data_IF_151493548385
#
_entry.id   IF_151493548385
#
_cell.length_a   1.000
_cell.length_b   1.000
_cell.length_c   1.000
_cell.angle_alpha   90.00
_cell.angle_beta   90.00
_cell.angle_gamma   90.00
#
_symmetry.space_group_name_H-M   'P 1'
#
loop_
_entity.id
_entity.type
_entity.pdbx_description
1 polymer ?
#
# COMPACT_ATOMS: atom_id res chain seq x y z
N UNK A 1 2.14 -31.31 0.08
CA UNK A 1 2.92 -30.73 0.71
C UNK A 1 3.71 -29.34 0.29
N UNK A 2 3.92 -27.89 -0.13
CA UNK A 2 4.34 -27.19 -0.98
C UNK A 2 5.35 -26.73 -0.39
N UNK A 3 6.80 -27.15 -0.87
CA UNK A 3 8.08 -27.01 0.02
C UNK A 3 8.31 -25.61 -0.33
N UNK A 4 8.66 -24.79 0.59
CA UNK A 4 9.47 -23.32 -0.18
C UNK A 4 10.58 -23.19 -0.85
N UNK A 5 10.44 -22.98 -2.16
CA UNK A 5 11.31 -23.15 -3.11
C UNK A 5 12.24 -22.36 -3.17
N UNK A 6 13.56 -22.08 -2.58
CA UNK A 6 14.34 -21.24 -2.69
C UNK A 6 15.08 -20.65 -4.45
N UNK A 7 15.28 -19.22 -4.30
CA UNK A 7 16.10 -18.83 -5.53
C UNK A 7 17.28 -19.53 -6.52
N UNK A 8 18.09 -20.21 -5.96
CA UNK A 8 18.67 -21.40 -6.04
C UNK A 8 18.39 -22.41 -7.33
N UNK A 9 17.23 -23.45 -6.13
CA UNK A 9 16.42 -24.44 -6.78
C UNK A 9 15.57 -23.83 -8.18
N UNK A 10 14.72 -22.62 -7.97
CA UNK A 10 14.37 -22.70 -9.33
C UNK A 10 15.11 -22.11 -10.53
N UNK A 11 16.04 -21.59 -9.80
CA UNK A 11 17.31 -21.72 -11.04
C UNK A 11 17.67 -22.81 -11.99
N UNK A 12 18.26 -23.87 -10.85
CA UNK A 12 18.19 -25.02 -11.21
C UNK A 12 17.26 -25.52 -11.90
N UNK A 13 16.36 -25.64 -11.68
CA UNK A 13 14.85 -26.65 -12.38
C UNK A 13 14.86 -25.62 -13.96
N UNK A 14 15.01 -24.28 -14.08
CA UNK A 14 15.02 -23.93 -15.46
C UNK A 14 15.90 -23.67 -16.04
N UNK A 15 17.07 -24.37 -15.40
CA UNK A 15 18.81 -24.55 -16.24
C UNK A 15 18.01 -25.97 -16.30
N UNK A 16 18.00 -26.62 -15.98
CA UNK A 16 17.46 -28.37 -16.18
C UNK A 16 16.60 -28.65 -17.19
N UNK A 17 15.74 -27.48 -17.53
CA UNK A 17 14.57 -27.38 -18.23
C UNK A 17 14.93 -27.16 -19.69
N UNK A 18 15.93 -25.86 -19.49
CA UNK A 18 16.85 -25.42 -20.86
C UNK A 18 17.98 -26.35 -21.70
N UNK A 19 18.80 -27.28 -20.55
CA UNK A 19 19.09 -27.94 -21.34
C UNK A 19 18.51 -29.11 -21.65
N UNK A 20 16.89 -29.21 -21.65
CA UNK A 20 16.39 -30.26 -22.55
C UNK A 20 15.90 -31.14 -21.97
N UNK A 21 16.17 -31.42 -20.40
CA UNK A 21 15.09 -32.38 -19.17
C UNK A 21 13.92 -32.45 -19.11
N UNK A 22 13.44 -33.80 -19.41
CA UNK A 22 11.69 -33.99 -19.32
C UNK A 22 11.34 -32.84 -17.85
N UNK A 23 10.02 -32.43 -17.85
CA UNK A 23 9.68 -32.10 -16.69
C UNK A 23 9.14 -32.96 -15.91
N UNK A 24 9.01 -34.25 -15.93
CA UNK A 24 8.82 -35.18 -15.02
C UNK A 24 10.04 -35.98 -14.15
N UNK A 25 10.63 -35.85 -15.03
CA UNK A 25 12.54 -35.76 -14.22
C UNK A 25 12.84 -35.00 -13.23
N UNK A 26 12.41 -33.65 -13.62
CA UNK A 26 12.79 -32.08 -12.55
C UNK A 26 11.55 -32.59 -11.90
N UNK A 27 10.22 -33.22 -11.72
CA UNK A 27 10.11 -33.44 -10.59
C UNK A 27 10.16 -34.10 -9.56
N UNK A 28 10.65 -34.87 -10.34
CA UNK A 28 11.32 -36.37 -9.12
C UNK A 28 12.73 -35.95 -8.15
N UNK A 29 13.59 -35.15 -9.48
CA UNK A 29 14.68 -34.84 -8.49
C UNK A 29 14.53 -33.38 -7.46
N UNK A 30 13.52 -32.74 -7.96
CA UNK A 30 13.15 -31.50 -7.11
C UNK A 30 12.39 -31.84 -5.97
N UNK A 31 11.72 -32.66 -6.18
CA UNK A 31 10.77 -32.53 -5.30
C UNK A 31 9.51 -31.77 -5.12
N UNK A 32 9.01 -31.13 -6.30
CA UNK A 32 8.32 -30.25 -6.82
C UNK A 32 7.05 -30.49 -7.47
N UNK A 33 6.01 -29.83 -7.35
CA UNK A 33 4.69 -30.37 -8.34
C UNK A 33 4.91 -29.49 -9.71
N UNK A 34 4.51 -30.53 -11.05
CA UNK A 34 4.91 -30.12 -12.24
C UNK A 34 4.32 -28.41 -12.66
N UNK A 35 2.92 -28.25 -12.08
CA UNK A 35 3.03 -26.50 -11.46
C UNK A 35 3.88 -25.49 -11.19
N UNK A 36 4.61 -25.76 -10.44
CA UNK A 36 6.05 -25.04 -9.99
C UNK A 36 6.70 -25.02 -10.75
N UNK A 37 7.15 -26.26 -11.65
CA UNK A 37 8.25 -26.34 -12.33
C UNK A 37 7.69 -25.32 -13.72
N UNK A 38 6.21 -25.29 -14.21
CA UNK A 38 6.09 -24.70 -15.41
C UNK A 38 5.76 -22.83 -14.94
N UNK A 39 5.62 -22.99 -13.72
CA UNK A 39 5.69 -21.36 -13.27
C UNK A 39 6.69 -20.61 -13.19
N UNK A 40 7.90 -21.58 -12.59
CA UNK A 40 9.11 -20.76 -12.91
C UNK A 40 10.09 -20.79 -14.43
N UNK A 41 9.61 -21.85 -15.15
CA UNK A 41 10.29 -21.91 -16.93
C UNK A 41 9.20 -20.56 -17.39
N UNK A 42 7.96 -20.30 -17.48
CA UNK A 42 7.57 -19.44 -18.09
C UNK A 42 7.48 -17.56 -17.37
N UNK A 43 8.23 -17.72 -16.10
CA UNK A 43 9.06 -16.13 -15.54
C UNK A 43 10.16 -16.17 -16.17
N UNK A 44 10.96 -17.25 -16.73
CA UNK A 44 12.47 -17.18 -16.72
C UNK A 44 12.56 -16.34 -18.02
N UNK A 45 11.61 -15.55 -18.59
CA UNK A 45 11.93 -15.02 -19.95
C UNK A 45 12.79 -14.15 -20.29
N UNK A 46 13.16 -13.40 -19.43
CA UNK A 46 14.18 -12.69 -19.32
C UNK A 46 15.45 -12.88 -18.35
N UNK A 47 16.74 -12.76 -19.16
CA UNK A 47 18.04 -12.71 -18.88
C UNK A 47 17.94 -11.72 -17.26
N UNK A 48 18.60 -12.92 -16.04
CA UNK A 48 18.75 -12.03 -14.90
C UNK A 48 18.37 -13.49 -13.50
N UNK A 49 18.94 -12.81 -13.03
CA UNK A 49 18.69 -13.67 -11.06
C UNK A 49 17.52 -12.63 -10.76
N UNK A 50 16.45 -11.70 -11.25
CA UNK A 50 15.34 -10.89 -10.41
C UNK A 50 14.10 -11.89 -10.94
N UNK A 51 14.69 -12.96 -12.05
CA UNK A 51 13.32 -13.64 -12.41
C UNK A 51 12.93 -14.99 -11.29
N UNK A 52 14.07 -15.12 -10.22
CA UNK A 52 13.29 -16.23 -9.29
C UNK A 52 13.75 -15.54 -8.10
N UNK A 53 13.58 -14.10 -8.14
CA UNK A 53 13.63 -13.55 -6.53
C UNK A 53 11.80 -13.44 -6.16
N UNK A 54 11.42 -13.75 -5.08
CA UNK A 54 9.98 -13.75 -4.76
C UNK A 54 9.65 -12.55 -5.28
N UNK A 55 8.49 -11.98 -6.07
CA UNK A 55 7.16 -10.92 -6.16
C UNK A 55 6.93 -10.05 -4.88
N UNK A 56 6.89 -8.95 -4.73
CA UNK A 56 6.27 -8.20 -3.29
C UNK A 56 4.75 -9.12 -3.40
N UNK A 57 4.40 -9.13 -2.13
CA UNK A 57 3.18 -9.54 -1.60
C UNK A 57 2.07 -8.51 -1.51
N UNK A 58 2.79 -7.14 -1.43
CA UNK A 58 2.14 -6.00 -1.52
C UNK A 58 1.20 -5.95 -2.84
N UNK A 59 -0.01 -5.27 -2.52
CA UNK A 59 -1.34 -5.19 -3.63
C UNK A 59 -0.55 -4.39 -4.34
N UNK A 60 -0.74 -4.38 -5.70
CA UNK A 60 0.11 -3.51 -7.26
C UNK A 60 -0.52 -2.33 -7.36
N UNK A 61 -2.24 -2.36 -6.62
CA UNK A 61 -3.16 -1.41 -7.11
C UNK A 61 -3.53 -1.11 -5.52
N UNK A 62 -3.53 -0.23 -4.94
CA UNK A 62 -4.10 0.50 -3.72
C UNK A 62 -5.17 1.55 -4.15
N UNK A 63 -6.50 1.29 -4.52
CA UNK A 63 -7.26 2.17 -4.67
C UNK A 63 -7.47 3.47 -3.34
N UNK A 64 -6.90 4.44 -3.37
CA UNK A 64 -6.97 5.50 -2.18
C UNK A 64 -8.40 5.52 -2.02
N UNK A 65 -8.97 5.32 -0.89
CA UNK A 65 -10.42 5.51 -0.37
C UNK A 65 -10.10 7.00 0.02
N UNK A 66 -9.56 7.63 0.37
CA UNK A 66 -9.34 9.71 0.27
C UNK A 66 -8.17 9.74 -0.87
N UNK A 67 -8.46 10.83 -0.95
CA UNK A 67 -8.46 11.89 -2.13
C UNK A 67 -6.93 12.82 -1.15
N UNK A 68 -6.18 13.41 -2.04
CA UNK A 68 -5.13 13.90 -1.63
C UNK A 68 -6.10 15.69 -1.22
N UNK A 69 -7.09 15.69 -2.41
CA UNK A 69 -7.11 17.19 -1.75
C UNK A 69 -8.17 17.18 0.13
N UNK A 70 -8.73 16.15 -0.04
CA UNK A 70 -9.09 15.66 1.62
C UNK A 70 -8.40 15.53 2.69
N UNK A 71 -6.95 14.79 2.34
CA UNK A 71 -6.17 14.37 2.79
C UNK A 71 -5.34 15.81 3.33
N UNK A 72 -5.44 16.91 2.40
CA UNK A 72 -4.87 17.74 2.73
C UNK A 72 -5.42 18.50 3.19
N UNK A 73 -6.93 19.31 3.86
CA UNK A 73 -7.74 19.66 4.35
C UNK A 73 -7.47 19.39 5.50
N UNK A 74 -7.28 17.67 6.08
CA UNK A 74 -7.07 17.33 7.54
C UNK A 74 -6.21 17.46 8.14
N UNK A 75 -4.77 17.81 7.38
CA UNK A 75 -3.62 18.46 7.53
C UNK A 75 -3.75 20.04 8.15
N UNK A 76 -4.32 20.66 7.12
CA UNK A 76 -3.98 21.73 7.06
C UNK A 76 -4.88 22.23 8.42
N UNK A 77 -6.46 21.59 8.98
CA UNK A 77 -6.71 21.97 10.06
C UNK A 77 -6.14 21.47 11.42
N UNK A 78 -5.31 20.31 11.26
CA UNK A 78 -4.60 19.81 12.22
C UNK A 78 -3.27 20.66 12.68
N UNK A 79 -2.62 21.62 11.58
CA UNK A 79 -1.59 22.42 11.94
C UNK A 79 -2.38 23.79 11.93
N UNK A 80 -2.97 24.20 11.41
CA UNK A 80 -3.92 25.70 11.81
C UNK A 80 -4.65 25.81 13.08
N UNK A 81 -5.43 24.53 13.89
CA UNK A 81 -6.31 24.79 15.00
C UNK A 81 -6.22 24.11 15.92
N UNK A 82 -4.88 22.87 15.70
CA UNK A 82 -5.00 21.99 16.70
C UNK A 82 -5.82 20.97 16.22
N UNK A 83 -6.47 20.88 15.44
CA UNK A 83 -8.06 20.05 15.10
C UNK A 83 -7.52 18.85 15.53
N UNK A 84 -8.23 17.60 16.00
CA UNK A 84 -8.18 16.89 16.29
C UNK A 84 -8.36 16.40 18.19
N UNK A 85 -8.16 17.00 19.37
CA UNK A 85 -8.61 16.33 20.45
C UNK A 85 -9.96 16.24 21.07
N UNK A 86 -10.78 16.92 20.64
CA UNK A 86 -12.37 16.80 21.08
C UNK A 86 -13.08 16.10 20.23
N UNK A 87 -14.42 15.54 20.32
CA UNK A 87 -15.08 14.54 19.72
C UNK A 87 -15.50 15.27 18.54
N UNK A 88 -15.53 16.59 17.67
CA UNK A 88 -16.13 16.71 16.69
C UNK A 88 -15.22 16.85 15.57
N UNK A 89 -14.49 16.28 15.23
CA UNK A 89 -13.28 15.83 14.16
C UNK A 89 -14.23 15.47 13.15
N UNK A 90 -15.51 15.18 12.90
CA UNK A 90 -16.03 14.64 11.74
C UNK A 90 -16.89 15.85 11.15
N UNK A 91 -17.41 16.52 12.19
CA UNK A 91 -18.27 17.86 12.04
C UNK A 91 -17.65 18.80 11.21
N UNK A 92 -16.13 19.06 11.40
CA UNK A 92 -15.68 20.37 10.92
C UNK A 92 -15.62 20.05 9.40
N UNK A 93 -15.16 19.03 9.15
CA UNK A 93 -14.94 18.32 7.57
C UNK A 93 -16.49 18.47 6.91
N UNK A 94 -17.21 18.12 7.60
CA UNK A 94 -18.51 17.75 6.86
C UNK A 94 -20.20 19.33 6.96
N UNK A 95 -19.10 20.24 7.79
CA UNK A 95 -19.86 21.35 7.82
C UNK A 95 -19.04 22.39 8.25
N UNK A 96 -17.79 22.78 7.77
CA UNK A 96 -17.14 23.95 8.48
C UNK A 96 -17.66 24.99 9.12
N UNK A 97 -17.30 25.51 9.48
CA UNK A 97 -17.51 27.44 9.81
C UNK A 97 -17.30 27.66 9.08
N UNK A 98 -17.63 29.30 8.50
CA UNK A 98 -17.19 29.57 7.37
C UNK A 98 -15.95 30.48 6.94
N UNK A 99 -15.35 30.69 8.31
CA UNK A 99 -13.48 30.85 8.59
C UNK A 99 -13.10 29.91 7.99
N UNK A 100 -13.50 28.43 8.23
CA UNK A 100 -12.30 27.23 8.03
C UNK A 100 -13.01 27.34 6.82
N UNK A 101 -13.76 27.06 6.65
CA UNK A 101 -14.31 26.80 4.62
C UNK A 101 -13.61 27.53 3.86
N UNK A 102 -13.79 29.00 4.11
CA UNK A 102 -12.74 29.68 3.34
C UNK A 102 -10.90 29.63 3.24
N UNK A 103 -10.67 29.17 4.75
CA UNK A 103 -9.37 28.63 4.75
C UNK A 103 -8.85 27.35 4.00
N UNK A 104 -9.86 26.25 4.22
CA UNK A 104 -9.21 25.46 2.72
C UNK A 104 -10.12 26.00 1.42
N UNK A 105 -10.93 26.58 1.25
CA UNK A 105 -11.19 27.00 -0.43
C UNK A 105 -9.91 27.79 -1.02
N UNK A 106 -9.36 29.01 0.07
CA UNK A 106 -8.05 30.17 -0.51
C UNK A 106 -6.75 28.87 -0.09
N UNK A 107 -6.53 28.04 0.52
CA UNK A 107 -5.47 27.01 0.45
C UNK A 107 -5.04 26.05 -0.39
N UNK A 108 -6.78 25.04 -0.79
CA UNK A 108 -6.70 24.31 -1.53
C UNK A 108 -6.96 24.49 -3.23
N UNK A 109 -7.90 25.69 -2.94
CA UNK A 109 -7.46 26.38 -4.70
C UNK A 109 -8.88 26.16 -5.30
N UNK A 110 -9.92 25.41 -4.36
CA UNK A 110 -11.02 24.71 -4.66
C UNK A 110 -12.49 24.93 -3.91
N UNK A 111 -13.12 25.07 -4.08
CA UNK A 111 -14.77 25.12 -3.75
C UNK A 111 -14.55 23.69 -2.29
N UNK A 112 -14.69 24.26 -0.92
CA UNK A 112 -15.04 22.61 -0.20
C UNK A 112 -16.44 22.03 -0.16
N UNK A 113 -16.28 21.23 -0.57
CA UNK A 113 -17.54 20.18 -0.64
C UNK A 113 -17.53 19.44 1.13
N UNK A 114 -18.19 19.43 1.79
CA UNK A 114 -18.58 18.40 3.30
C UNK A 114 -18.11 16.96 2.76
N UNK A 115 -17.17 16.68 3.72
CA UNK A 115 -16.51 15.40 3.58
C UNK A 115 -17.10 14.75 5.31
N UNK A 116 -17.90 13.42 4.84
CA UNK A 116 -17.99 12.50 5.95
C UNK A 116 -16.89 11.69 6.35
N UNK A 117 -16.42 11.47 6.58
CA UNK A 117 -15.17 10.75 7.26
C UNK A 117 -15.24 9.99 8.57
N UNK A 118 -14.81 8.81 8.77
CA UNK A 118 -14.79 7.77 9.86
C UNK A 118 -13.66 8.51 10.85
N UNK A 119 -13.77 8.91 12.23
CA UNK A 119 -12.47 9.12 12.83
C UNK A 119 -11.23 8.17 12.78
N UNK A 120 -11.71 6.77 12.23
CA UNK A 120 -10.72 5.84 12.01
C UNK A 120 -9.81 6.75 10.71
N UNK A 121 -10.30 7.03 9.86
CA UNK A 121 -10.21 7.22 8.35
C UNK A 121 -9.53 8.47 8.26
N UNK A 122 -9.47 9.68 9.76
CA UNK A 122 -9.07 10.72 10.12
C UNK A 122 -7.40 10.05 10.18
N UNK A 123 -7.47 9.67 11.66
CA UNK A 123 -6.38 9.14 12.46
C UNK A 123 -5.30 8.70 11.30
N UNK A 124 -5.62 7.77 10.80
CA UNK A 124 -4.67 6.59 9.47
C UNK A 124 -4.50 8.34 8.47
N UNK A 125 -4.81 9.10 8.47
CA UNK A 125 -3.91 9.89 7.67
C UNK A 125 -3.25 10.91 8.90
N UNK A 126 -3.98 10.71 9.74
CA UNK A 126 -2.75 11.81 10.46
C UNK A 126 -1.73 11.21 11.13
N UNK A 127 -1.73 9.67 11.09
CA UNK A 127 -0.53 8.82 11.25
C UNK A 127 0.28 8.34 10.00
N UNK A 128 -0.14 8.58 9.12
CA UNK A 128 0.53 8.64 7.70
C UNK A 128 1.33 9.91 7.51
N UNK A 129 0.91 11.09 7.96
CA UNK A 129 1.48 12.06 8.67
C UNK A 129 2.54 12.50 9.39
N UNK A 130 3.17 11.32 10.48
CA UNK A 130 3.45 11.32 11.73
C UNK A 130 2.93 12.79 12.61
N UNK A 131 1.49 13.11 12.50
CA UNK A 131 0.68 13.87 13.33
C UNK A 131 -0.60 13.51 14.27
N UNK A 132 -0.14 12.41 14.53
CA UNK A 132 -0.80 11.65 15.45
C UNK A 132 -0.63 12.20 16.69
N UNK A 133 -1.70 11.99 17.33
CA UNK A 133 -1.64 12.27 19.11
C UNK A 133 -2.04 13.20 19.81
N UNK A 134 -1.89 14.05 20.96
CA UNK A 134 -1.96 14.65 21.66
C UNK A 134 -1.68 15.65 20.56
N UNK A 135 -2.31 17.07 20.20
CA UNK A 135 -1.47 18.61 19.83
C UNK A 135 -1.15 19.61 20.94
N UNK A 136 -1.73 19.33 22.29
CA UNK A 136 -1.14 19.80 23.23
C UNK A 136 0.04 18.69 24.29
N UNK A 137 1.53 19.33 24.14
CA UNK A 137 2.60 19.09 24.33
C UNK A 137 1.92 19.17 26.05
N UNK A 138 2.55 17.97 27.05
CA UNK A 138 2.44 18.21 28.12
C UNK A 138 3.71 18.91 28.53
N UNK A 139 3.87 19.89 28.99
CA UNK A 139 5.19 20.63 29.59
C UNK A 139 5.47 19.71 30.67
#
# INVERSE_FOLDING_TARGET
MMHHVTPEVRRLMVKARKNGMKVKDIVRIFGVSRKTVWKWVRRAKHPGRESFKDLPKTPHNVKRKIDVYTENAIIILRDSFNWGDSGNKMFSLESPAPYIKFLLEEVLGKVWRGRVLSRQSINEVLKKHNRNGSPYRKE
#
